data_IF_459395381660
#
_entry.id   IF_459395381660
#
_cell.length_a   1.000
_cell.length_b   1.000
_cell.length_c   1.000
_cell.angle_alpha   90.00
_cell.angle_beta   90.00
_cell.angle_gamma   90.00
#
_symmetry.space_group_name_H-M   'P 1'
#
loop_
_entity.id
_entity.type
_entity.pdbx_description
1 polymer ?
#
# COMPACT_ATOMS: atom_id res chain seq x y z
N UNK A 1 -5.58 11.59 -61.14
CA UNK A 1 -5.72 12.22 -59.90
C UNK A 1 -5.20 13.77 -59.49
N UNK A 2 -6.38 14.05 -58.87
CA UNK A 2 -6.84 15.49 -58.62
C UNK A 2 -7.07 15.30 -57.15
N UNK A 3 -7.04 16.98 -56.81
CA UNK A 3 -7.27 16.94 -55.46
C UNK A 3 -8.85 17.88 -55.92
N UNK A 4 -9.96 16.94 -54.86
CA UNK A 4 -11.39 17.18 -54.93
C UNK A 4 -12.04 17.45 -53.98
N UNK A 5 -12.14 19.64 -53.71
CA UNK A 5 -13.04 20.13 -52.42
C UNK A 5 -14.44 20.16 -53.40
N UNK A 6 -15.09 19.38 -52.86
CA UNK A 6 -17.10 18.91 -53.20
C UNK A 6 -17.55 20.04 -52.68
N UNK A 7 -17.44 20.70 -51.08
CA UNK A 7 -18.27 20.80 -50.48
C UNK A 7 -17.93 22.63 -50.50
N UNK A 8 -19.02 22.88 -49.37
CA UNK A 8 -19.01 24.64 -49.35
C UNK A 8 -17.85 25.28 -48.17
N UNK A 9 -17.15 26.31 -48.81
CA UNK A 9 -15.91 26.63 -48.28
C UNK A 9 -14.84 25.20 -47.87
N UNK A 10 -14.93 24.56 -48.75
CA UNK A 10 -13.48 22.95 -48.40
C UNK A 10 -12.06 23.40 -49.44
N UNK A 11 -11.26 22.93 -48.77
CA UNK A 11 -9.64 23.02 -49.14
C UNK A 11 -9.48 21.58 -49.57
N UNK A 12 -9.25 21.34 -50.61
CA UNK A 12 -8.14 20.44 -50.81
C UNK A 12 -6.60 20.50 -51.43
N UNK A 13 -6.06 20.13 -50.75
CA UNK A 13 -4.04 20.18 -51.44
C UNK A 13 -3.66 19.38 -51.44
N UNK A 14 -3.33 18.38 -52.58
CA UNK A 14 -2.17 17.27 -52.88
C UNK A 14 -2.68 16.29 -54.06
N UNK A 15 -2.25 15.41 -54.42
CA UNK A 15 -2.55 14.40 -55.27
C UNK A 15 -3.48 12.94 -54.20
N UNK A 16 -4.76 13.40 -55.21
CA UNK A 16 -6.34 12.17 -54.64
C UNK A 16 -7.08 12.97 -53.06
N UNK A 17 -6.38 13.98 -53.23
CA UNK A 17 -6.76 14.69 -51.89
C UNK A 17 -8.92 14.87 -52.10
N UNK A 18 -9.33 14.54 -50.79
CA UNK A 18 -10.89 15.18 -50.89
C UNK A 18 -11.18 15.86 -49.39
N UNK A 19 -12.05 17.12 -50.48
CA UNK A 19 -12.56 17.72 -48.96
C UNK A 19 -13.95 17.92 -49.27
N UNK A 20 -15.00 17.92 -48.43
CA UNK A 20 -16.72 17.92 -48.49
C UNK A 20 -16.54 19.22 -47.62
N UNK A 21 -17.88 19.79 -46.93
CA UNK A 21 -18.17 20.53 -46.40
C UNK A 21 -17.45 21.60 -45.34
N UNK A 22 -17.16 22.49 -45.30
CA UNK A 22 -16.18 23.05 -44.60
C UNK A 22 -15.01 22.47 -43.78
N UNK A 23 -14.88 21.72 -44.66
CA UNK A 23 -13.45 20.31 -44.48
C UNK A 23 -12.11 20.85 -45.31
N UNK A 24 -11.05 20.22 -44.39
CA UNK A 24 -9.82 20.55 -45.01
C UNK A 24 -8.98 19.62 -44.82
N UNK A 25 -8.54 19.08 -46.24
CA UNK A 25 -7.71 18.14 -46.74
C UNK A 25 -6.21 18.50 -47.22
N UNK A 26 -5.12 18.50 -46.80
CA UNK A 26 -4.36 18.36 -47.09
C UNK A 26 -2.80 17.25 -47.15
N UNK A 27 -2.23 17.43 -48.35
CA UNK A 27 -1.43 16.02 -47.77
C UNK A 27 -1.68 14.73 -49.26
N UNK A 28 -1.04 13.89 -49.59
CA UNK A 28 -1.26 13.22 -50.75
C UNK A 28 -2.27 11.81 -50.09
N UNK A 29 -3.61 11.73 -51.03
CA UNK A 29 -4.73 11.04 -50.29
C UNK A 29 -4.93 11.09 -49.65
N UNK A 30 -5.09 12.73 -48.50
CA UNK A 30 -5.12 12.93 -47.18
C UNK A 30 -7.68 13.03 -47.76
N UNK A 31 -7.77 12.42 -47.17
CA UNK A 31 -8.99 12.53 -46.87
C UNK A 31 -10.05 13.08 -45.48
N UNK A 32 -10.96 14.38 -45.42
CA UNK A 32 -11.39 14.93 -45.38
C UNK A 32 -13.44 15.30 -45.51
N UNK A 33 -14.09 13.78 -45.67
CA UNK A 33 -15.05 13.77 -46.10
C UNK A 33 -16.48 13.92 -45.53
N UNK A 34 -16.18 14.04 -44.28
CA UNK A 34 -17.41 14.91 -43.70
C UNK A 34 -17.46 16.33 -43.18
N UNK A 35 -18.54 16.62 -42.36
CA UNK A 35 -18.67 18.19 -42.27
C UNK A 35 -17.62 18.62 -41.32
N UNK A 36 -16.78 19.54 -41.21
CA UNK A 36 -15.61 20.24 -40.49
C UNK A 36 -14.88 19.17 -40.19
N UNK A 37 -14.44 18.35 -40.71
CA UNK A 37 -13.41 17.85 -40.62
C UNK A 37 -11.98 18.31 -41.64
N UNK A 38 -10.92 18.08 -40.11
CA UNK A 38 -9.57 18.57 -40.83
C UNK A 38 -8.99 17.50 -41.13
N UNK A 39 -8.14 17.03 -42.18
CA UNK A 39 -6.95 15.58 -42.47
C UNK A 39 -6.22 16.46 -43.08
N UNK A 40 -4.70 16.11 -42.21
CA UNK A 40 -3.57 16.89 -42.83
C UNK A 40 -2.29 16.32 -42.77
N UNK A 41 -1.85 15.71 -43.55
CA UNK A 41 -0.83 14.50 -43.73
C UNK A 41 -1.08 13.74 -44.85
N UNK A 42 0.04 13.14 -45.12
CA UNK A 42 -0.42 11.48 -46.22
C UNK A 42 -0.96 11.06 -46.05
N UNK A 43 -2.40 10.05 -46.58
CA UNK A 43 -3.45 9.47 -46.39
C UNK A 43 -4.38 9.37 -44.80
N UNK A 44 -3.61 10.41 -44.56
CA UNK A 44 -4.91 11.30 -42.99
C UNK A 44 -6.18 11.02 -43.30
N UNK A 45 -7.07 10.48 -42.61
CA UNK A 45 -8.40 10.09 -42.94
C UNK A 45 -8.80 11.04 -41.59
N UNK A 46 -10.06 12.18 -42.10
CA UNK A 46 -10.86 12.81 -40.79
C UNK A 46 -12.58 12.76 -41.16
N UNK A 47 -13.17 12.12 -40.11
CA UNK A 47 -14.59 12.53 -40.35
C UNK A 47 -15.77 13.48 -39.30
N UNK A 48 -16.88 13.38 -39.41
CA UNK A 48 -17.63 14.25 -38.76
C UNK A 48 -16.49 15.25 -37.25
N UNK A 49 -16.83 16.58 -37.86
CA UNK A 49 -16.49 17.74 -36.66
C UNK A 49 -14.84 16.51 -36.03
N UNK A 50 -13.83 16.13 -37.29
CA UNK A 50 -12.73 15.51 -36.16
C UNK A 50 -11.63 16.18 -36.94
N UNK A 51 -10.48 16.01 -36.22
CA UNK A 51 -8.93 16.32 -36.68
C UNK A 51 -8.00 15.49 -36.71
N UNK A 52 -7.05 15.10 -38.04
CA UNK A 52 -6.48 14.05 -37.96
C UNK A 52 -4.87 14.90 -38.72
N UNK A 53 -4.32 15.26 -37.89
CA UNK A 53 -2.63 15.43 -38.43
C UNK A 53 -1.21 14.63 -37.96
N UNK A 54 -0.49 14.15 -39.37
CA UNK A 54 0.12 13.47 -39.24
C UNK A 54 -0.06 12.40 -40.52
N UNK A 55 1.14 11.95 -41.02
CA UNK A 55 0.68 10.73 -42.10
C UNK A 55 0.26 9.68 -41.53
N UNK A 56 -0.46 8.96 -42.09
CA UNK A 56 -1.52 8.18 -41.73
C UNK A 56 -2.27 8.49 -40.42
N UNK A 57 -2.54 9.41 -39.77
CA UNK A 57 -3.06 9.90 -38.92
C UNK A 57 -4.75 9.60 -39.58
N UNK A 58 -6.10 8.97 -38.45
CA UNK A 58 -7.31 8.67 -38.43
C UNK A 58 -7.72 8.73 -37.06
N UNK A 59 -8.70 9.94 -37.73
CA UNK A 59 -9.86 10.50 -36.56
C UNK A 59 -11.01 9.84 -37.09
N UNK A 60 -11.31 8.97 -37.00
CA UNK A 60 -12.56 8.13 -37.74
C UNK A 60 -13.86 8.00 -36.99
N UNK A 61 -13.64 8.49 -35.40
CA UNK A 61 -15.30 8.71 -34.83
C UNK A 61 -15.37 10.21 -35.28
N UNK A 62 -16.73 10.82 -35.09
CA UNK A 62 -17.11 11.73 -34.57
C UNK A 62 -16.42 12.76 -33.66
N UNK A 63 -16.10 13.88 -33.74
CA UNK A 63 -15.34 14.35 -32.56
C UNK A 63 -14.45 14.40 -32.25
N UNK A 64 -13.44 13.65 -32.82
CA UNK A 64 -12.17 12.78 -32.69
C UNK A 64 -10.89 13.82 -33.14
N UNK A 65 -10.19 13.62 -31.93
CA UNK A 65 -8.57 14.11 -32.68
C UNK A 65 -7.55 13.13 -32.79
N UNK A 66 -6.64 13.01 -33.80
CA UNK A 66 -5.76 11.85 -34.10
C UNK A 66 -4.42 12.97 -34.76
N UNK A 67 -3.78 13.05 -33.51
CA UNK A 67 -2.35 13.81 -34.22
C UNK A 67 -1.24 13.01 -33.94
N UNK A 68 -0.46 12.91 -34.76
CA UNK A 68 1.04 11.94 -34.94
C UNK A 68 0.83 11.06 -35.89
N UNK A 69 2.61 10.51 -36.12
CA UNK A 69 2.09 9.60 -37.40
C UNK A 69 1.83 8.11 -36.94
N UNK A 70 0.40 8.01 -37.82
CA UNK A 70 -0.36 6.30 -37.50
C UNK A 70 -1.04 6.77 -36.45
N UNK A 71 -1.09 8.21 -35.66
CA UNK A 71 -2.52 7.96 -34.61
C UNK A 71 -3.74 7.74 -34.93
N UNK A 72 -4.16 6.78 -33.90
CA UNK A 72 -5.53 6.26 -34.45
C UNK A 72 -6.87 6.39 -33.36
N UNK A 73 -7.62 7.14 -33.60
CA UNK A 73 -8.93 7.77 -32.50
C UNK A 73 -9.99 7.69 -33.15
N UNK A 74 -10.55 5.96 -32.87
CA UNK A 74 -11.22 5.34 -33.65
C UNK A 74 -12.92 5.71 -33.32
N UNK A 75 -13.64 5.82 -31.92
CA UNK A 75 -15.04 5.91 -31.87
C UNK A 75 -15.46 7.96 -31.18
N UNK A 76 -16.51 7.99 -31.09
CA UNK A 76 -17.06 8.67 -30.00
C UNK A 76 -15.80 9.56 -29.61
N UNK A 77 -15.46 11.10 -29.33
CA UNK A 77 -14.96 12.13 -28.50
C UNK A 77 -13.53 11.47 -28.27
N UNK A 78 -12.98 10.61 -28.97
CA UNK A 78 -11.96 9.64 -28.97
C UNK A 78 -10.70 10.74 -29.08
N UNK A 79 -9.53 10.98 -28.62
CA UNK A 79 -8.44 11.94 -28.44
C UNK A 79 -7.15 10.65 -28.70
N UNK A 80 -6.40 10.64 -29.47
CA UNK A 80 -4.93 10.12 -29.57
C UNK A 80 -3.75 10.89 -30.19
N UNK A 81 -2.93 11.36 -29.37
CA UNK A 81 -1.50 12.16 -29.72
C UNK A 81 -0.35 11.63 -29.05
N UNK A 82 -0.14 11.15 -30.58
CA UNK A 82 1.53 10.93 -30.25
C UNK A 82 1.83 9.92 -31.73
N UNK A 83 2.96 9.42 -31.95
CA UNK A 83 3.37 8.60 -32.53
C UNK A 83 2.22 6.92 -32.38
N UNK A 84 2.00 6.77 -33.19
CA UNK A 84 0.69 5.55 -32.91
C UNK A 84 0.27 5.75 -31.33
N UNK A 85 0.01 6.71 -31.58
CA UNK A 85 -0.96 6.77 -30.17
C UNK A 85 -2.54 6.09 -30.59
N UNK A 86 -3.19 5.41 -29.70
CA UNK A 86 -4.22 4.50 -30.21
C UNK A 86 -5.76 4.85 -29.03
N UNK A 87 -6.47 5.57 -29.50
CA UNK A 87 -7.82 5.81 -28.87
C UNK A 87 -8.93 4.77 -28.80
N UNK A 88 -9.08 3.70 -28.75
CA UNK A 88 -10.05 2.76 -29.48
C UNK A 88 -11.57 2.84 -29.37
N UNK A 89 -12.27 3.30 -28.14
CA UNK A 89 -13.11 3.43 -27.53
C UNK A 89 -14.05 4.61 -27.30
N UNK A 90 -14.72 4.48 -26.98
CA UNK A 90 -15.50 6.34 -26.84
C UNK A 90 -14.90 6.81 -25.50
N UNK A 91 -15.05 8.08 -25.73
CA UNK A 91 -14.27 9.15 -25.05
C UNK A 91 -12.44 8.54 -24.50
N UNK A 92 -11.75 7.55 -25.25
CA UNK A 92 -10.54 7.17 -25.04
C UNK A 92 -9.76 8.65 -25.14
N UNK A 93 -8.70 8.80 -23.91
CA UNK A 93 -7.80 9.86 -24.17
C UNK A 93 -6.67 9.35 -23.94
N UNK A 94 -5.64 8.97 -25.47
CA UNK A 94 -4.51 8.16 -25.55
C UNK A 94 -3.30 9.70 -26.14
N UNK A 95 -2.21 10.06 -25.29
CA UNK A 95 -1.52 11.17 -24.87
C UNK A 95 -0.51 10.25 -25.16
N UNK A 96 0.66 10.31 -26.47
CA UNK A 96 2.23 9.42 -26.12
C UNK A 96 2.56 8.66 -27.40
N UNK A 97 3.65 8.70 -27.58
CA UNK A 97 4.00 7.88 -28.10
C UNK A 97 3.45 6.01 -28.25
N UNK A 98 2.77 5.18 -28.74
CA UNK A 98 2.59 4.31 -28.42
C UNK A 98 1.30 4.07 -27.24
N UNK A 99 0.71 5.16 -26.53
CA UNK A 99 -0.30 4.73 -25.76
C UNK A 99 -1.23 4.71 -26.27
N UNK A 100 -2.04 3.79 -25.50
CA UNK A 100 -3.60 3.22 -25.52
C UNK A 100 -4.60 3.47 -24.56
N UNK A 101 -5.21 3.97 -25.18
CA UNK A 101 -6.51 3.95 -24.26
C UNK A 101 -7.92 3.12 -24.40
N UNK A 102 -9.20 2.65 -23.70
CA UNK A 102 -10.49 2.13 -23.91
C UNK A 102 -11.11 3.10 -23.57
N UNK A 103 -12.71 2.49 -23.69
CA UNK A 103 -14.11 3.14 -23.46
C UNK A 103 -13.42 4.42 -21.97
N UNK A 104 -13.70 5.23 -22.10
CA UNK A 104 -13.73 6.30 -21.17
C UNK A 104 -11.96 6.63 -19.93
N UNK A 105 -11.30 5.90 -21.20
CA UNK A 105 -10.19 5.46 -20.17
C UNK A 105 -8.84 6.45 -20.43
N UNK A 106 -8.41 6.66 -19.82
CA UNK A 106 -6.87 8.29 -20.08
C UNK A 106 -5.55 6.93 -20.10
N UNK A 107 -4.92 7.44 -20.86
CA UNK A 107 -3.38 7.27 -21.04
C UNK A 107 -2.84 8.16 -22.07
N UNK A 108 -1.51 8.29 -20.76
CA UNK A 108 -1.00 9.53 -21.03
C UNK A 108 0.61 9.18 -20.60
N UNK A 109 1.60 9.33 -21.77
CA UNK A 109 3.17 9.04 -21.09
C UNK A 109 3.72 7.84 -22.54
N UNK A 110 4.62 7.61 -22.62
CA UNK A 110 5.09 6.85 -23.82
C UNK A 110 5.15 5.56 -23.39
N UNK A 111 4.41 4.31 -23.96
CA UNK A 111 3.53 3.01 -24.20
C UNK A 111 2.52 2.76 -22.53
N UNK A 112 2.19 4.51 -22.14
CA UNK A 112 1.06 4.21 -21.43
C UNK A 112 -0.23 2.94 -21.77
N UNK A 113 -0.76 2.44 -20.76
CA UNK A 113 -1.52 1.62 -21.44
C UNK A 113 -2.76 1.40 -20.58
N UNK A 114 -4.19 1.79 -20.81
CA UNK A 114 -5.12 2.02 -19.96
C UNK A 114 -6.47 1.35 -20.86
N UNK A 115 -6.04 -0.30 -20.61
CA UNK A 115 -7.21 -1.29 -21.37
C UNK A 115 -8.19 -1.35 -20.58
N UNK A 116 -8.67 -1.22 -19.51
CA UNK A 116 -9.39 -1.30 -18.90
C UNK A 116 -10.35 -0.03 -18.89
N UNK A 117 -12.09 -0.38 -19.11
CA UNK A 117 -13.04 0.84 -18.66
C UNK A 117 -12.90 1.62 -17.44
N UNK A 118 -12.86 3.19 -18.06
CA UNK A 118 -12.94 4.07 -17.11
C UNK A 118 -11.24 3.68 -16.26
N UNK A 119 -10.11 3.52 -17.00
CA UNK A 119 -8.92 3.28 -16.27
C UNK A 119 -8.15 4.16 -16.46
N UNK A 120 -6.94 4.77 -15.36
CA UNK A 120 -6.00 6.05 -15.44
C UNK A 120 -4.77 4.94 -15.66
N UNK A 121 -3.79 5.11 -16.74
CA UNK A 121 -2.56 5.57 -16.85
C UNK A 121 -1.90 6.58 -17.19
N UNK A 122 -1.19 7.06 -16.05
CA UNK A 122 -0.38 8.05 -16.39
C UNK A 122 1.03 8.11 -15.78
N UNK A 123 1.90 8.20 -16.95
CA UNK A 123 3.36 7.50 -16.32
C UNK A 123 3.50 6.81 -18.11
N UNK A 124 5.19 7.33 -18.46
CA UNK A 124 5.50 5.48 -19.42
C UNK A 124 5.85 4.66 -18.72
N UNK A 125 5.19 3.85 -19.52
CA UNK A 125 4.84 2.29 -19.12
C UNK A 125 3.98 2.38 -17.94
N UNK A 126 3.38 3.04 -18.18
CA UNK A 126 2.15 2.82 -16.91
C UNK A 126 1.03 1.82 -17.20
N UNK A 127 0.39 0.87 -16.60
CA UNK A 127 -0.87 0.19 -16.73
C UNK A 127 -1.69 0.04 -15.69
N UNK A 128 -2.38 0.35 -16.38
CA UNK A 128 -3.88 0.22 -16.19
C UNK A 128 -4.95 -0.76 -16.53
N UNK A 129 -6.01 -1.12 -15.69
CA UNK A 129 -6.88 -1.98 -15.97
C UNK A 129 -8.11 -1.34 -15.24
N UNK A 130 -9.10 -2.21 -15.52
CA UNK A 130 -10.97 -1.55 -15.26
C UNK A 130 -11.07 -0.85 -13.95
N UNK A 131 -11.39 0.38 -14.30
CA UNK A 131 -11.69 1.04 -12.68
C UNK A 131 -10.62 1.21 -12.00
N UNK A 132 -9.01 0.82 -12.67
CA UNK A 132 -8.26 1.22 -11.69
C UNK A 132 -6.99 2.45 -12.24
N UNK A 133 -6.30 2.97 -11.65
CA UNK A 133 -5.39 4.25 -11.52
C UNK A 133 -3.95 3.97 -11.19
N UNK A 134 -3.02 3.88 -12.04
CA UNK A 134 -1.45 3.90 -12.24
C UNK A 134 -1.02 5.05 -12.67
N UNK A 135 -0.43 5.68 -11.59
CA UNK A 135 0.34 7.07 -11.84
C UNK A 135 2.02 7.14 -11.51
N UNK A 136 2.53 7.37 -11.95
CA UNK A 136 3.91 7.01 -12.69
C UNK A 136 5.07 6.67 -13.35
N UNK A 137 6.14 6.62 -13.84
CA UNK A 137 6.64 5.51 -14.52
C UNK A 137 6.76 4.15 -14.35
N UNK A 138 6.13 3.28 -14.91
CA UNK A 138 6.11 1.61 -14.80
C UNK A 138 5.21 1.12 -13.65
N UNK A 139 4.40 2.25 -12.81
CA UNK A 139 3.71 2.35 -12.27
C UNK A 139 2.28 0.85 -12.86
N UNK A 140 2.00 0.18 -11.84
CA UNK A 140 0.89 -1.50 -12.27
C UNK A 140 -0.36 -1.17 -11.48
N UNK A 141 -1.37 -0.84 -11.99
CA UNK A 141 -2.56 -1.38 -11.77
C UNK A 141 -3.44 -2.47 -12.59
N UNK A 142 -2.98 -3.26 -11.71
CA UNK A 142 -3.30 -4.85 -12.29
C UNK A 142 -4.74 -5.52 -12.31
N UNK A 143 -4.63 -5.15 -11.09
CA UNK A 143 -6.37 -5.57 -10.51
C UNK A 143 -7.41 -4.56 -10.86
N UNK A 144 -9.02 -5.22 -11.06
CA UNK A 144 -10.07 -4.45 -10.76
C UNK A 144 -9.57 -3.56 -9.89
N UNK A 145 -10.10 -1.96 -9.89
CA UNK A 145 -9.96 -1.37 -9.48
C UNK A 145 -9.57 -0.70 -8.14
N UNK A 146 -7.93 -1.16 -8.53
CA UNK A 146 -6.57 -0.94 -7.62
C UNK A 146 -6.58 0.40 -8.20
N UNK A 147 -5.60 1.06 -7.32
CA UNK A 147 -4.56 2.30 -6.93
C UNK A 147 -3.25 1.95 -6.87
N UNK A 148 -2.54 2.45 -7.93
CA UNK A 148 -0.85 2.04 -8.07
C UNK A 148 -0.30 3.43 -8.45
N UNK A 149 0.34 4.07 -7.42
CA UNK A 149 1.09 5.70 -7.08
C UNK A 149 2.18 5.33 -7.08
N UNK A 150 3.18 5.88 -8.36
CA UNK A 150 4.57 6.11 -7.75
C UNK A 150 5.46 5.20 -8.70
N UNK A 151 6.62 5.73 -8.92
CA UNK A 151 8.01 4.73 -10.24
C UNK A 151 7.39 3.56 -9.55
N UNK A 152 7.36 2.49 -10.37
CA UNK A 152 7.43 1.09 -9.93
C UNK A 152 6.12 0.02 -9.12
N UNK A 153 5.23 1.53 -8.69
CA UNK A 153 4.21 0.64 -7.61
C UNK A 153 3.30 0.20 -8.71
N UNK A 154 2.74 -1.62 -7.57
CA UNK A 154 2.47 -2.24 -8.43
C UNK A 154 1.46 -2.63 -7.08
N UNK A 155 0.26 -3.07 -7.86
CA UNK A 155 -1.32 -3.38 -7.39
C UNK A 155 -1.80 -4.29 -8.26
N UNK A 156 -1.58 -5.35 -7.59
CA UNK A 156 -1.96 -6.75 -8.57
C UNK A 156 -3.24 -7.53 -8.44
N UNK A 157 -3.93 -7.39 -7.50
CA UNK A 157 -5.39 -7.77 -7.69
C UNK A 157 -6.24 -7.03 -7.21
N UNK A 158 -7.86 -7.42 -7.10
CA UNK A 158 -8.76 -6.65 -7.21
C UNK A 158 -8.93 -5.86 -5.49
N UNK A 159 -8.99 -4.40 -5.59
CA UNK A 159 -8.87 -3.51 -4.74
C UNK A 159 -7.39 -2.96 -3.82
N UNK A 160 -6.52 -3.59 -5.07
CA UNK A 160 -5.16 -3.40 -4.08
C UNK A 160 -4.62 -1.79 -4.35
N UNK A 161 -4.26 -1.45 -3.04
CA UNK A 161 -3.49 0.06 -2.90
C UNK A 161 -1.93 0.24 -2.63
N UNK A 162 -1.60 0.32 -3.67
CA UNK A 162 0.15 0.72 -3.33
C UNK A 162 0.40 2.54 -3.77
N UNK A 163 1.02 2.84 -2.84
CA UNK A 163 1.37 4.18 -3.36
C UNK A 163 2.62 4.53 -2.56
N UNK A 164 3.71 4.58 -2.97
CA UNK A 164 4.42 4.73 -2.96
C UNK A 164 5.99 4.45 -3.91
N UNK A 165 7.41 4.82 -4.03
CA UNK A 165 8.08 4.14 -5.01
C UNK A 165 8.49 2.33 -5.04
N UNK A 166 8.02 1.74 -5.60
CA UNK A 166 8.19 -0.04 -5.72
C UNK A 166 7.38 -0.29 -4.47
N UNK A 167 5.95 0.39 -4.10
CA UNK A 167 5.17 -0.58 -2.93
C UNK A 167 4.29 -1.59 -3.88
N UNK A 168 4.26 -2.18 -2.96
CA UNK A 168 3.81 -3.42 -3.36
C UNK A 168 2.41 -3.71 -2.79
N UNK A 169 1.11 -4.06 -3.17
CA UNK A 169 -0.23 -4.78 -2.84
C UNK A 169 -0.30 -5.97 -3.66
N UNK A 170 -0.09 -7.02 -3.33
CA UNK A 170 -0.10 -7.93 -4.40
C UNK A 170 -0.75 -8.95 -3.90
N UNK A 171 -1.69 -8.66 -3.17
CA UNK A 171 -3.06 -9.73 -3.10
C UNK A 171 -4.29 -9.27 -2.70
N UNK A 172 -5.47 -9.81 -2.63
CA UNK A 172 -6.79 -9.02 -2.41
C UNK A 172 -6.59 -8.31 -1.06
N UNK A 173 -7.44 -6.82 -1.60
CA UNK A 173 -7.64 -6.05 -0.69
C UNK A 173 -6.59 -5.50 0.12
N UNK A 174 -5.08 -5.30 -0.51
CA UNK A 174 -4.04 -5.27 0.15
C UNK A 174 -3.72 -3.64 0.14
N UNK A 175 -3.10 -3.04 1.13
CA UNK A 175 -2.89 -1.92 0.85
C UNK A 175 -1.13 -1.32 1.66
N UNK A 176 -0.48 -1.10 0.50
CA UNK A 176 0.70 -0.91 0.91
C UNK A 176 1.18 1.12 0.29
N UNK A 177 1.62 1.38 1.66
CA UNK A 177 1.56 3.07 1.45
C UNK A 177 3.12 3.27 2.15
N UNK A 178 3.64 3.67 0.98
CA UNK A 178 5.26 3.90 1.58
C UNK A 178 6.70 3.28 0.74
N UNK A 179 7.23 3.79 0.42
CA UNK A 179 8.61 3.31 -0.50
C UNK A 179 8.94 2.32 0.04
N UNK A 180 8.95 0.70 -1.60
CA UNK A 180 9.15 -0.24 -0.43
C UNK A 180 8.19 -0.91 0.18
N UNK A 181 7.28 -0.38 0.85
CA UNK A 181 6.32 -1.12 1.50
C UNK A 181 5.49 -2.19 0.99
N UNK A 182 5.10 -3.22 1.33
CA UNK A 182 4.70 -4.47 1.15
C UNK A 182 3.64 -5.46 1.88
N UNK A 183 1.94 -5.12 1.06
CA UNK A 183 1.18 -5.80 1.96
C UNK A 183 0.38 -6.96 0.76
N UNK A 184 0.03 -8.11 1.84
CA UNK A 184 -0.78 -9.21 1.47
C UNK A 184 -1.85 -9.39 1.63
N UNK A 185 -2.77 -10.53 1.60
CA UNK A 185 -4.17 -10.47 1.42
C UNK A 185 -4.77 -9.98 2.44
N UNK A 186 -5.96 -8.96 2.25
CA UNK A 186 -6.61 -8.30 3.29
C UNK A 186 -5.26 -6.97 4.28
N UNK A 187 -4.57 -7.08 4.17
CA UNK A 187 -3.12 -6.59 5.20
C UNK A 187 -2.80 -4.89 4.67
N UNK A 188 -2.58 -4.53 5.72
CA UNK A 188 -2.13 -2.87 5.73
C UNK A 188 -0.56 -2.43 5.96
N UNK A 189 0.36 -1.86 5.07
CA UNK A 189 1.84 -1.47 5.33
C UNK A 189 1.70 -0.52 4.95
N UNK A 190 1.94 0.67 6.02
CA UNK A 190 1.81 1.92 6.04
C UNK A 190 3.49 2.56 6.99
N UNK A 191 4.65 2.54 5.80
CA UNK A 191 5.99 3.16 6.39
C UNK A 191 6.81 3.18 4.78
N UNK A 192 7.73 3.51 5.19
CA UNK A 192 8.90 2.82 4.33
C UNK A 192 9.22 1.43 4.61
N UNK A 193 9.40 0.84 3.79
CA UNK A 193 9.61 -0.94 3.93
C UNK A 193 9.06 -1.56 5.24
N UNK A 194 7.75 -0.73 5.04
CA UNK A 194 6.48 -1.18 6.30
C UNK A 194 6.15 -2.60 5.37
N UNK A 195 5.90 -3.94 6.41
CA UNK A 195 5.78 -5.52 5.48
C UNK A 195 5.06 -5.84 6.24
N UNK A 196 3.62 -6.12 5.94
CA UNK A 196 2.30 -6.77 6.25
C UNK A 196 2.22 -8.00 5.72
N UNK A 197 3.36 -9.23 5.40
CA UNK A 197 3.21 -10.47 4.83
C UNK A 197 2.51 -11.25 4.96
N UNK A 198 1.76 -11.07 6.02
CA UNK A 198 0.60 -12.25 6.62
C UNK A 198 -0.91 -11.71 6.17
N UNK A 199 -1.76 -12.57 6.08
CA UNK A 199 -3.34 -12.44 6.05
C UNK A 199 -3.79 -11.65 7.30
N UNK A 200 -4.47 -10.59 6.85
CA UNK A 200 -4.81 -9.42 7.59
C UNK A 200 -3.78 -8.79 8.47
N UNK A 201 -2.77 -9.09 8.53
CA UNK A 201 -1.45 -8.52 8.62
C UNK A 201 -1.75 -6.51 8.76
N UNK A 202 -1.52 -6.16 9.96
CA UNK A 202 -1.59 -4.45 9.84
C UNK A 202 0.17 -4.31 10.31
N UNK A 203 0.89 -3.95 9.55
CA UNK A 203 2.02 -2.97 9.71
C UNK A 203 2.32 -1.58 9.53
N UNK A 204 2.55 -0.82 10.59
CA UNK A 204 2.64 0.79 10.44
C UNK A 204 3.25 1.51 11.32
N UNK A 205 4.59 2.33 10.32
CA UNK A 205 5.67 2.55 10.76
C UNK A 205 7.04 2.08 9.79
N UNK A 206 7.78 3.39 10.15
CA UNK A 206 9.16 2.37 9.03
C UNK A 206 9.72 1.52 9.71
N UNK A 207 10.28 0.42 8.69
CA UNK A 207 10.92 -0.86 8.97
C UNK A 207 9.74 -1.60 9.67
N UNK A 208 8.71 -1.79 9.73
CA UNK A 208 7.74 -2.21 10.22
C UNK A 208 7.46 -4.08 9.65
N UNK A 209 7.64 -4.93 10.82
CA UNK A 209 6.76 -6.68 10.44
C UNK A 209 5.74 -6.91 10.77
N UNK A 210 4.50 -7.27 10.30
CA UNK A 210 3.42 -7.74 11.23
C UNK A 210 3.40 -9.55 9.59
N UNK A 211 2.83 -10.18 10.68
CA UNK A 211 2.85 -11.62 9.72
C UNK A 211 1.28 -11.91 10.50
N UNK A 212 0.69 -13.06 10.03
CA UNK A 212 -0.97 -13.33 10.02
C UNK A 212 -1.83 -13.03 11.22
N UNK A 213 -2.63 -12.53 11.21
CA UNK A 213 -3.14 -11.60 12.19
C UNK A 213 -2.91 -10.73 13.24
N UNK A 214 -1.33 -10.80 12.65
CA UNK A 214 -0.90 -9.67 13.37
C UNK A 214 -0.98 -8.43 13.35
N UNK A 215 -0.45 -7.20 14.56
CA UNK A 215 -0.59 -5.72 14.41
C UNK A 215 1.10 -5.85 15.01
N UNK A 216 1.75 -4.55 14.26
CA UNK A 216 3.04 -3.65 14.61
C UNK A 216 3.07 -2.50 13.86
N UNK A 217 2.67 -2.17 15.01
CA UNK A 217 3.06 -0.28 15.15
C UNK A 217 3.88 0.04 15.93
N UNK A 218 4.73 1.02 15.11
CA UNK A 218 5.99 2.28 15.34
C UNK A 218 7.38 1.54 14.47
N UNK A 219 8.22 2.38 14.72
CA UNK A 219 9.40 2.41 14.05
C UNK A 219 10.45 0.90 14.29
N UNK A 220 10.46 0.17 13.31
CA UNK A 220 10.67 -1.18 13.43
C UNK A 220 10.52 -2.21 14.53
N UNK A 221 8.82 -1.87 14.85
CA UNK A 221 8.10 -2.79 15.61
C UNK A 221 7.47 -4.40 14.79
N UNK A 222 7.93 -5.40 15.83
CA UNK A 222 7.87 -6.79 14.73
C UNK A 222 6.88 -7.66 15.34
N UNK A 223 6.28 -7.69 15.22
CA UNK A 223 5.07 -8.20 15.43
C UNK A 223 5.46 -9.90 14.51
N UNK A 224 6.49 -11.17 14.58
CA UNK A 224 6.94 -12.11 13.34
C UNK A 224 6.16 -13.44 13.60
N UNK A 225 4.87 -13.62 14.44
CA UNK A 225 4.65 -14.79 14.76
C UNK A 225 3.11 -14.37 14.55
N UNK A 226 1.71 -15.35 14.50
CA UNK A 226 0.54 -15.60 14.17
C UNK A 226 -0.29 -14.39 15.84
N UNK A 227 -1.15 -13.81 15.30
CA UNK A 227 -1.86 -13.18 16.43
C UNK A 227 -1.07 -12.24 17.26
N UNK A 228 0.23 -12.02 17.08
CA UNK A 228 1.20 -10.67 17.66
C UNK A 228 0.54 -9.39 17.47
N UNK A 229 0.96 -8.92 18.58
CA UNK A 229 0.67 -7.32 18.46
C UNK A 229 1.94 -6.69 19.23
N UNK A 230 2.59 -6.11 18.57
CA UNK A 230 3.91 -5.18 19.03
C UNK A 230 3.11 -3.92 18.85
N UNK A 231 3.09 -3.04 19.71
CA UNK A 231 3.02 -1.52 19.63
C UNK A 231 4.37 -0.56 20.37
N UNK A 232 4.58 0.30 19.45
CA UNK A 232 5.47 0.83 20.20
C UNK A 232 7.17 0.48 19.34
N UNK A 233 8.11 1.83 19.61
CA UNK A 233 9.30 1.62 18.69
C UNK A 233 9.76 0.54 18.99
N UNK A 234 10.45 -0.43 18.26
CA UNK A 234 11.60 -1.34 18.77
C UNK A 234 10.64 -2.62 19.54
N UNK A 235 9.70 -2.41 19.64
CA UNK A 235 8.43 -3.31 20.10
C UNK A 235 8.70 -4.98 19.58
N UNK A 236 8.86 -5.65 20.39
CA UNK A 236 8.91 -7.19 19.69
C UNK A 236 7.47 -8.38 20.62
N UNK A 237 6.68 -8.69 19.15
CA UNK A 237 5.65 -9.70 20.12
C UNK A 237 6.22 -11.15 18.99
N UNK A 238 5.65 -12.12 19.86
CA UNK A 238 5.87 -13.80 18.93
C UNK A 238 4.47 -14.08 19.50
N UNK A 239 4.45 -15.82 19.10
CA UNK A 239 2.93 -16.17 18.85
C UNK A 239 2.38 -15.94 19.99
N UNK A 240 0.71 -15.15 19.65
CA UNK A 240 -0.27 -14.94 19.97
C UNK A 240 -0.02 -13.83 21.60
N UNK A 241 1.13 -13.12 21.62
CA UNK A 241 1.76 -12.37 22.41
C UNK A 241 1.38 -11.15 22.63
N UNK A 242 1.52 -10.16 23.44
CA UNK A 242 1.55 -9.18 23.57
C UNK A 242 2.46 -7.87 24.05
N UNK A 243 3.48 -7.18 23.39
CA UNK A 243 3.99 -6.07 23.54
C UNK A 243 3.38 -4.71 23.12
N UNK A 244 3.56 -3.63 24.10
CA UNK A 244 3.08 -2.42 24.28
C UNK A 244 3.80 -1.34 24.75
N UNK A 245 4.49 -0.53 24.35
CA UNK A 245 5.75 0.75 24.74
C UNK A 245 6.80 0.33 23.99
N UNK A 246 7.47 1.26 23.67
CA UNK A 246 9.07 1.19 23.05
C UNK A 246 9.84 0.15 23.30
N UNK A 247 10.46 -0.50 23.30
CA UNK A 247 11.84 -1.50 23.04
C UNK A 247 10.70 -2.58 24.50
N UNK A 248 9.59 -2.86 24.18
CA UNK A 248 8.73 -4.19 24.85
C UNK A 248 8.90 -5.23 24.14
N UNK A 249 9.49 -6.21 24.76
CA UNK A 249 9.49 -7.58 24.72
C UNK A 249 8.42 -8.38 25.16
N UNK A 250 7.88 -8.96 24.20
CA UNK A 250 7.09 -10.47 24.30
C UNK A 250 7.54 -11.69 23.60
N UNK A 251 8.69 -11.97 24.59
CA UNK A 251 9.58 -13.22 23.48
C UNK A 251 8.58 -14.13 23.85
N UNK A 252 7.74 -14.85 24.88
CA UNK A 252 7.52 -16.24 25.18
C UNK A 252 5.72 -15.95 24.09
N UNK A 253 5.51 -17.82 23.86
CA UNK A 253 4.14 -17.74 23.45
C UNK A 253 3.44 -17.23 24.54
N UNK A 254 2.17 -16.73 24.32
CA UNK A 254 0.68 -15.89 25.36
C UNK A 254 1.67 -15.04 26.58
N UNK A 255 2.77 -14.08 25.95
CA UNK A 255 3.32 -13.44 26.73
C UNK A 255 2.42 -12.04 27.09
N UNK A 256 2.70 -11.12 27.85
CA UNK A 256 2.39 -9.87 27.82
C UNK A 256 2.74 -8.93 28.47
N UNK A 257 3.80 -8.15 28.01
CA UNK A 257 5.06 -7.45 28.13
C UNK A 257 4.52 -5.75 27.65
N UNK A 258 3.89 -4.98 28.73
CA UNK A 258 3.36 -3.48 28.80
C UNK A 258 4.39 -2.47 29.42
N UNK A 259 4.74 -1.68 29.04
CA UNK A 259 5.61 -0.56 29.44
C UNK A 259 6.76 -0.62 28.43
N UNK A 260 7.93 0.91 28.95
CA UNK A 260 8.91 1.07 28.38
C UNK A 260 9.76 -0.08 28.88
N UNK A 261 10.44 -0.80 28.01
CA UNK A 261 11.86 -1.78 28.19
C UNK A 261 10.98 -2.90 28.99
N UNK A 262 10.17 -3.51 29.04
CA UNK A 262 9.03 -4.04 29.66
C UNK A 262 9.46 -5.62 28.88
N UNK A 263 10.06 -6.84 29.93
CA UNK A 263 10.42 -8.12 28.75
C UNK A 263 9.68 -9.17 29.99
N UNK A 264 8.87 -10.06 29.10
CA UNK A 264 8.25 -11.45 29.59
C UNK A 264 8.79 -12.24 28.22
N UNK A 265 9.78 -13.14 28.97
CA UNK A 265 11.21 -13.66 28.21
C UNK A 265 9.75 -15.29 27.19
N UNK A 266 9.52 -15.73 28.31
CA UNK A 266 9.07 -17.08 27.97
C UNK A 266 7.30 -17.15 28.28
N UNK A 267 6.77 -18.41 28.24
CA UNK A 267 5.22 -19.33 28.17
C UNK A 267 4.67 -18.60 28.94
N UNK A 268 3.41 -17.78 28.96
CA UNK A 268 2.67 -17.04 29.50
C UNK A 268 3.21 -15.99 30.61
N UNK A 269 4.03 -15.55 30.37
CA UNK A 269 5.01 -14.44 31.00
C UNK A 269 4.04 -13.09 31.37
N UNK A 270 3.83 -12.87 32.21
CA UNK A 270 3.57 -11.24 32.22
C UNK A 270 4.11 -9.96 33.00
N UNK A 271 4.74 -9.00 32.12
CA UNK A 271 5.51 -8.15 32.66
C UNK A 271 5.16 -6.34 32.43
N UNK A 272 4.46 -5.67 33.31
CA UNK A 272 3.44 -4.74 33.24
C UNK A 272 4.71 -3.72 33.97
N UNK A 273 5.06 -2.25 33.50
CA UNK A 273 6.11 -1.62 34.34
C UNK A 273 6.70 -1.43 33.35
N UNK A 274 7.79 -0.16 33.65
CA UNK A 274 9.05 0.17 33.30
C UNK A 274 9.89 -0.26 33.35
N UNK A 275 11.11 -1.27 32.68
CA UNK A 275 11.68 -2.46 33.05
C UNK A 275 11.18 -3.61 33.71
N UNK A 276 9.64 -3.48 33.83
CA UNK A 276 9.47 -4.97 34.28
C UNK A 276 9.77 -6.43 33.74
N UNK A 277 10.27 -7.49 34.41
CA UNK A 277 10.82 -8.57 34.05
C UNK A 277 10.09 -9.13 34.41
N UNK A 278 9.42 -10.61 33.29
CA UNK A 278 9.15 -12.03 33.77
C UNK A 278 10.02 -12.63 32.89
N UNK A 279 10.70 -13.42 33.93
CA UNK A 279 11.89 -14.46 32.64
C UNK A 279 12.14 -15.63 32.58
N UNK A 280 10.93 -15.95 33.42
CA UNK A 280 10.73 -17.61 33.66
C UNK A 280 9.33 -18.10 33.33
N UNK A 281 8.63 -19.30 33.11
CA UNK A 281 7.26 -19.87 32.55
C UNK A 281 6.49 -19.17 33.46
N UNK A 282 4.79 -19.09 33.57
CA UNK A 282 4.38 -18.51 34.06
C UNK A 282 4.38 -17.39 35.19
N UNK A 283 5.62 -16.60 35.15
CA UNK A 283 6.42 -15.27 36.11
C UNK A 283 5.30 -14.33 35.75
N UNK A 284 4.99 -13.46 36.75
CA UNK A 284 3.99 -12.23 36.42
C UNK A 284 4.67 -11.58 37.24
N UNK A 285 5.17 -10.10 36.74
CA UNK A 285 5.63 -8.85 37.46
C UNK A 285 5.18 -8.02 36.90
N UNK A 286 4.85 -6.89 38.50
CA UNK A 286 3.66 -5.51 38.05
C UNK A 286 4.34 -4.82 38.77
N UNK A 287 4.76 -3.73 37.95
CA UNK A 287 5.32 -2.66 38.54
C UNK A 287 7.23 -2.28 38.07
N UNK A 288 6.79 -1.20 38.25
CA UNK A 288 8.08 -0.28 37.74
C UNK A 288 9.72 -1.12 38.29
N UNK A 289 10.22 -2.12 37.50
CA UNK A 289 11.71 -2.93 37.44
C UNK A 289 10.99 -4.09 38.35
N UNK A 290 9.48 -4.03 38.77
CA UNK A 290 9.11 -5.64 38.92
C UNK A 290 10.32 -6.95 38.56
N UNK A 291 10.51 -7.84 39.12
CA UNK A 291 11.23 -9.21 38.93
C UNK A 291 10.43 -10.27 39.03
N UNK A 292 10.30 -11.50 38.17
CA UNK A 292 9.35 -12.32 38.58
C UNK A 292 10.18 -13.68 37.66
N UNK A 293 10.58 -14.63 38.39
CA UNK A 293 10.83 -16.17 37.80
C UNK A 293 9.51 -17.04 37.95
N UNK A 294 10.07 -18.40 37.89
CA UNK A 294 9.27 -19.42 37.82
C UNK A 294 8.26 -19.66 38.68
N UNK A 295 7.02 -19.15 37.59
CA UNK A 295 5.57 -19.55 38.80
C UNK A 295 5.40 -18.34 39.80
N UNK A 296 6.50 -17.32 39.28
CA UNK A 296 6.41 -16.38 40.43
C UNK A 296 5.42 -14.76 40.49
N UNK A 297 5.43 -14.36 41.33
CA UNK A 297 4.17 -13.30 41.26
C UNK A 297 5.06 -12.17 42.35
N UNK A 298 5.66 -11.12 41.23
CA UNK A 298 6.03 -10.11 41.92
C UNK A 298 5.52 -8.68 41.40
N UNK A 299 4.37 -7.97 42.29
CA UNK A 299 3.53 -6.68 42.40
C UNK A 299 3.71 -5.91 43.36
N UNK A 300 4.46 -4.57 42.74
CA UNK A 300 4.64 -3.18 43.87
C UNK A 300 6.43 -2.88 42.44
N UNK A 301 6.52 -1.58 42.57
CA UNK A 301 7.85 -1.24 41.97
C UNK A 301 9.20 -1.78 42.89
N UNK A 302 9.61 -2.21 42.43
CA UNK A 302 11.00 -3.09 42.53
C UNK A 302 10.75 -4.16 43.07
N UNK A 303 9.64 -4.60 43.19
CA UNK A 303 9.36 -6.00 43.77
C UNK A 303 9.89 -7.51 43.20
N UNK A 304 10.27 -8.27 44.43
CA UNK A 304 11.33 -9.15 43.57
C UNK A 304 10.87 -10.54 44.35
N UNK A 305 10.91 -11.12 43.20
CA UNK A 305 10.12 -12.53 43.12
C UNK A 305 11.27 -13.95 42.62
N UNK A 306 12.20 -14.10 43.33
CA UNK A 306 13.29 -14.50 42.07
C UNK A 306 13.32 -16.24 42.59
N UNK A 307 12.86 -16.49 43.10
CA UNK A 307 12.68 -18.19 43.89
C UNK A 307 11.17 -18.81 43.02
N UNK A 308 11.46 -19.93 42.76
CA UNK A 308 10.31 -20.52 41.87
C UNK A 308 9.08 -20.55 42.89
N UNK A 309 7.82 -20.44 42.33
CA UNK A 309 6.66 -20.14 43.15
C UNK A 309 6.63 -19.06 44.65
N UNK A 310 7.27 -18.30 44.40
CA UNK A 310 7.68 -16.79 45.10
C UNK A 310 6.80 -16.13 44.99
N UNK A 311 6.37 -15.28 45.66
CA UNK A 311 5.19 -14.08 45.73
C UNK A 311 5.89 -12.91 46.75
N UNK A 312 5.79 -11.70 45.97
CA UNK A 312 6.76 -10.62 46.93
C UNK A 312 5.34 -9.56 46.18
N UNK A 313 4.41 -9.67 47.21
CA UNK A 313 3.21 -8.26 47.22
C UNK A 313 3.85 -6.95 47.75
N UNK A 314 4.13 -5.78 47.07
CA UNK A 314 4.25 -4.25 48.14
C UNK A 314 5.65 -3.77 47.43
N UNK A 315 5.77 -2.59 47.32
CA UNK A 315 7.01 -2.35 46.78
C UNK A 315 8.20 -2.57 48.02
N UNK A 316 9.55 -2.80 46.85
CA UNK A 316 10.46 -3.16 47.51
C UNK A 316 10.50 -4.53 48.11
N UNK A 317 9.29 -5.66 48.16
CA UNK A 317 8.73 -6.68 48.52
C UNK A 317 10.18 -7.72 48.08
N UNK A 318 10.77 -8.90 48.77
CA UNK A 318 11.80 -9.49 48.35
C UNK A 318 10.90 -10.93 48.70
N UNK A 319 10.67 -11.81 47.85
CA UNK A 319 10.23 -13.53 48.01
C UNK A 319 11.62 -14.23 47.66
N UNK A 320 11.76 -15.64 47.94
CA UNK A 320 12.46 -16.48 47.46
C UNK A 320 12.15 -17.69 47.53
N UNK A 321 12.79 -18.76 47.12
CA UNK A 321 11.38 -20.30 46.98
C UNK A 321 10.71 -20.80 47.76
N UNK A 322 9.06 -20.54 46.94
CA UNK A 322 8.28 -20.69 47.82
C UNK A 322 7.69 -20.23 48.96
N UNK A 323 8.03 -18.82 49.21
CA UNK A 323 7.76 -17.92 50.19
C UNK A 323 7.25 -16.88 49.69
N UNK A 324 6.27 -16.16 50.60
CA UNK A 324 5.13 -15.36 50.34
C UNK A 324 5.84 -13.77 51.10
N UNK A 325 6.04 -12.81 50.25
CA UNK A 325 6.25 -11.43 51.38
C UNK A 325 4.90 -10.31 50.65
N UNK A 326 4.45 -10.11 51.84
CA UNK A 326 3.56 -9.05 51.70
C UNK A 326 3.51 -7.63 52.38
N UNK A 327 3.36 -6.52 51.88
CA UNK A 327 3.58 -5.42 52.48
C UNK A 327 4.92 -4.55 52.06
N UNK A 328 5.16 -3.35 51.83
CA UNK A 328 6.39 -2.53 51.56
C UNK A 328 7.05 -2.56 52.43
N UNK A 329 8.25 -3.19 51.84
CA UNK A 329 9.75 -3.92 52.01
C UNK A 329 10.00 -5.11 52.71
N UNK A 330 8.59 -5.86 52.69
CA UNK A 330 8.48 -7.25 53.63
C UNK A 330 9.43 -8.31 52.26
N UNK A 331 10.74 -9.09 53.40
CA UNK A 331 11.27 -9.73 52.85
C UNK A 331 11.27 -11.20 53.46
N UNK A 332 10.89 -12.22 52.75
CA UNK A 332 10.80 -13.73 53.12
C UNK A 332 11.69 -14.42 52.31
N UNK A 333 12.86 -14.71 53.16
CA UNK A 333 14.29 -15.14 52.47
C UNK A 333 14.21 -16.75 52.33
N UNK A 334 13.22 -17.05 53.54
CA UNK A 334 13.44 -18.51 54.00
C UNK A 334 12.52 -19.42 52.95
N UNK A 335 12.74 -20.66 52.67
CA UNK A 335 12.25 -21.48 52.00
C UNK A 335 10.85 -21.86 52.66
N UNK A 336 9.69 -21.89 51.78
CA UNK A 336 8.44 -21.68 52.89
C UNK A 336 7.94 -20.71 53.47
N UNK A 337 8.77 -19.94 53.44
CA UNK A 337 8.29 -18.76 54.39
C UNK A 337 7.16 -17.77 54.22
N UNK A 338 7.10 -17.29 55.43
CA UNK A 338 5.85 -16.30 55.18
C UNK A 338 6.05 -14.69 55.98
N UNK A 339 6.15 -13.78 55.15
CA UNK A 339 6.55 -12.17 56.27
C UNK A 339 4.72 -11.32 55.27
N UNK A 340 4.85 -10.69 56.58
CA UNK A 340 3.64 -10.15 56.28
C UNK A 340 4.02 -8.90 57.03
N UNK A 341 3.97 -7.10 56.77
CA UNK A 341 4.20 -5.90 56.69
C UNK A 341 2.97 -5.28 56.93
N UNK A 342 2.24 -4.84 57.36
CA UNK A 342 1.30 -4.24 57.63
C UNK A 342 1.33 -2.62 58.28
N UNK A 343 1.05 -1.74 57.62
CA UNK A 343 0.77 -0.43 57.76
C UNK A 343 -0.43 -0.33 58.43
N UNK A 344 -0.01 0.28 60.03
CA UNK A 344 -1.46 0.24 60.91
C UNK A 344 -2.48 1.15 59.74
N UNK A 345 -4.01 1.19 59.73
CA UNK A 345 -4.59 1.90 58.94
C UNK A 345 -5.15 2.65 60.38
N UNK A 346 -5.12 4.12 60.71
CA UNK A 346 -5.58 4.87 61.92
C UNK A 346 -7.10 4.67 61.43
#
# INVERSE_FOLDING_TARGET
MSAQATGTSAVAIGDDTRATDNAVAVGISANATAAQAVAVGDDSVATTQSIATGASARANGATTVAVGYDANAVTLNGIAVGNSAQATDENATAIGALSSATTNAVAAGVSASATGASAVAVGDDSVATTQSIATGASARANGATTVAVGYDANAVTLNGIAVGNSAQATDENATAIGALSSATTNAVAAGVSAQATGTSAVAIGDDTRATDNAVAVGISANATAAQAVAVGDDSVATTQSIATGASARANGATTVAVGYDANAVTLNGIAVGNSAQATDENATAIGALSSATTNAVAAGVSASATGASAVAVGDDSVATTQSIATGASARATGQTSLRLVMTRMQ
#
